data_IF_014695590662
#
_entry.id   IF_014695590662
#
_cell.length_a   1.000
_cell.length_b   1.000
_cell.length_c   1.000
_cell.angle_alpha   90.00
_cell.angle_beta   90.00
_cell.angle_gamma   90.00
#
_symmetry.space_group_name_H-M   'P 1'
#
loop_
_entity.id
_entity.type
_entity.pdbx_description
1 polymer ?
#
# COMPACT_ATOMS: atom_id res chain seq x y z
N UNK A 1 26.04 13.23 15.90
CA UNK A 1 25.38 13.72 14.13
C UNK A 1 25.76 12.26 13.50
N UNK A 2 24.49 11.96 12.64
CA UNK A 2 24.78 11.13 11.74
C UNK A 2 25.33 11.13 10.84
N UNK A 3 25.91 10.60 9.75
CA UNK A 3 26.71 10.63 8.70
C UNK A 3 25.64 11.29 7.51
N UNK A 4 24.28 10.84 7.60
CA UNK A 4 22.85 11.47 6.72
C UNK A 4 23.22 12.73 6.60
N UNK A 5 22.59 13.11 8.23
CA UNK A 5 22.34 14.76 8.53
C UNK A 5 23.62 15.43 8.33
N UNK A 6 24.56 14.73 8.70
CA UNK A 6 25.91 15.61 8.14
C UNK A 6 25.95 15.81 6.82
N UNK A 7 25.72 15.05 5.87
CA UNK A 7 26.22 15.03 4.31
C UNK A 7 24.58 15.88 3.92
N UNK A 8 23.55 15.91 4.44
CA UNK A 8 22.50 16.28 4.20
C UNK A 8 23.14 18.56 4.38
N UNK A 9 23.21 18.16 5.27
CA UNK A 9 23.84 19.88 5.93
C UNK A 9 24.32 20.44 5.17
N UNK A 10 25.35 19.82 4.88
CA UNK A 10 26.57 19.98 3.74
C UNK A 10 26.12 20.23 2.63
N UNK A 11 25.04 19.99 2.05
CA UNK A 11 24.83 20.15 0.56
C UNK A 11 23.40 21.15 0.43
N UNK A 12 22.81 21.58 1.56
CA UNK A 12 22.03 22.32 2.06
C UNK A 12 22.99 23.75 1.84
N UNK A 13 24.00 24.02 2.70
CA UNK A 13 25.04 24.74 2.46
C UNK A 13 25.47 25.05 1.39
N UNK A 14 25.88 24.30 0.68
CA UNK A 14 26.52 24.22 -0.81
C UNK A 14 25.60 24.97 -1.78
N UNK A 15 24.51 24.63 -1.73
CA UNK A 15 23.24 25.53 -2.11
C UNK A 15 23.04 26.29 -2.15
N UNK A 16 23.01 26.99 -0.59
CA UNK A 16 22.52 28.09 0.30
C UNK A 16 21.49 28.00 0.19
N UNK A 17 20.46 27.12 0.01
CA UNK A 17 18.86 27.11 0.54
C UNK A 17 17.91 27.06 2.19
N UNK A 18 17.38 27.61 1.88
CA UNK A 18 16.45 27.48 3.32
C UNK A 18 15.75 26.22 3.27
N UNK A 19 15.52 25.54 4.35
CA UNK A 19 14.68 24.05 4.04
C UNK A 19 13.21 25.07 3.85
N UNK A 20 12.64 26.22 4.23
CA UNK A 20 11.36 26.19 3.49
C UNK A 20 11.48 26.53 1.82
N UNK A 21 12.50 26.87 1.55
CA UNK A 21 12.74 27.13 -0.38
C UNK A 21 13.06 25.43 -0.48
N UNK A 22 13.62 24.17 0.27
CA UNK A 22 13.88 22.97 0.11
C UNK A 22 12.05 22.17 0.03
N UNK A 23 11.41 23.01 0.59
CA UNK A 23 9.77 22.40 1.00
C UNK A 23 9.40 22.69 -0.27
N UNK A 24 9.03 23.91 -0.33
CA UNK A 24 8.69 24.47 -1.90
C UNK A 24 9.20 23.77 -3.13
N UNK A 25 10.70 23.70 -3.60
CA UNK A 25 10.73 22.88 -4.31
C UNK A 25 10.74 21.69 -4.67
N UNK A 26 10.31 20.58 -3.17
CA UNK A 26 10.13 19.49 -3.47
C UNK A 26 8.60 19.36 -3.35
N UNK A 27 7.73 19.76 -3.15
CA UNK A 27 6.23 20.35 -3.79
C UNK A 27 6.24 20.45 -5.26
N UNK A 28 6.63 21.27 -5.48
CA UNK A 28 6.92 21.70 -6.99
C UNK A 28 6.82 20.62 -7.87
N UNK A 29 8.01 19.57 -7.49
CA UNK A 29 8.10 18.68 -7.84
C UNK A 29 7.09 17.17 -8.07
N UNK A 30 6.11 17.25 -7.06
CA UNK A 30 5.41 16.49 -6.65
C UNK A 30 5.92 15.72 -5.51
N UNK A 31 6.66 16.38 -4.87
CA UNK A 31 7.34 15.20 -3.72
C UNK A 31 6.52 15.83 -2.25
N UNK A 32 6.32 14.95 -1.34
CA UNK A 32 5.79 15.24 -0.08
C UNK A 32 6.63 15.30 1.13
N UNK A 33 7.40 16.81 0.69
CA UNK A 33 8.06 17.45 1.89
C UNK A 33 7.78 18.21 2.71
N UNK A 34 7.98 18.08 4.15
CA UNK A 34 7.48 19.43 4.73
C UNK A 34 8.62 20.55 5.19
N UNK A 35 8.62 22.05 5.72
CA UNK A 35 9.73 22.27 5.86
C UNK A 35 9.90 21.89 7.41
N UNK A 36 9.63 21.25 8.15
CA UNK A 36 9.92 20.69 9.45
C UNK A 36 10.73 19.12 9.34
N UNK A 37 10.32 18.36 8.49
CA UNK A 37 10.95 17.56 7.57
C UNK A 37 12.64 17.38 7.18
N UNK A 38 12.43 18.54 6.32
CA UNK A 38 13.79 19.53 6.20
C UNK A 38 14.49 19.55 7.15
N UNK A 39 14.00 20.32 8.05
CA UNK A 39 14.96 20.42 9.39
C UNK A 39 15.47 19.73 10.07
N UNK A 40 14.56 18.78 10.55
CA UNK A 40 14.81 17.36 11.23
C UNK A 40 15.87 17.24 10.84
N UNK A 41 15.98 16.36 9.17
CA UNK A 41 16.45 15.93 8.43
C UNK A 41 18.15 16.37 8.63
N UNK A 42 18.41 17.91 8.63
CA UNK A 42 19.65 18.64 7.98
C UNK A 42 20.24 18.72 9.58
N UNK A 43 19.54 18.91 10.55
CA UNK A 43 20.13 19.13 11.76
C UNK A 43 20.61 17.77 12.91
N UNK A 44 20.16 16.30 12.18
CA UNK A 44 20.35 15.36 13.41
C UNK A 44 19.63 14.72 13.88
N UNK A 45 18.24 15.24 14.33
CA UNK A 45 17.41 14.63 14.62
C UNK A 45 16.40 13.96 13.71
N UNK A 46 16.62 13.23 12.57
CA UNK A 46 15.75 12.22 11.79
C UNK A 46 14.89 11.30 12.67
N UNK A 47 14.13 10.48 12.80
CA UNK A 47 14.30 9.14 13.06
C UNK A 47 15.03 8.13 12.60
N UNK A 48 15.20 7.33 13.60
CA UNK A 48 16.14 6.06 13.50
C UNK A 48 15.55 5.07 12.24
N UNK A 49 14.07 5.30 11.95
CA UNK A 49 13.80 4.77 10.60
C UNK A 49 13.86 5.89 9.32
N UNK A 50 14.41 6.35 8.70
CA UNK A 50 13.82 7.36 7.84
C UNK A 50 13.13 6.64 6.61
N UNK A 51 11.96 8.04 6.27
CA UNK A 51 11.09 7.06 4.64
C UNK A 51 11.83 7.48 3.67
N UNK A 52 11.83 6.40 3.32
CA UNK A 52 11.92 6.03 1.54
C UNK A 52 11.45 7.17 1.24
N UNK A 53 10.29 7.84 0.73
CA UNK A 53 9.77 9.06 0.20
C UNK A 53 10.35 10.11 0.43
N UNK A 54 10.82 10.27 1.87
CA UNK A 54 11.58 11.61 2.32
C UNK A 54 12.82 11.63 2.16
N UNK A 55 13.80 10.29 1.78
CA UNK A 55 15.21 10.53 1.24
C UNK A 55 14.92 10.62 0.04
N UNK A 56 13.71 10.34 -1.27
CA UNK A 56 13.74 10.83 -2.16
C UNK A 56 13.13 11.85 -2.43
N UNK A 57 12.70 12.70 -1.53
CA UNK A 57 12.26 14.34 -1.95
C UNK A 57 14.07 14.95 -1.65
N UNK A 58 14.11 14.79 -0.41
CA UNK A 58 15.58 15.34 0.22
C UNK A 58 17.03 15.21 -1.13
N UNK A 59 16.71 13.87 -1.85
CA UNK A 59 17.92 13.46 -2.51
C UNK A 59 17.65 14.33 -4.12
N UNK A 60 16.65 14.70 -4.07
CA UNK A 60 15.69 15.65 -5.42
C UNK A 60 16.32 16.76 -5.34
N UNK A 61 15.75 17.97 -4.22
CA UNK A 61 16.05 18.86 -3.47
C UNK A 61 17.44 18.97 -3.35
N UNK A 62 18.05 18.41 -2.82
CA UNK A 62 19.57 18.62 -2.84
C UNK A 62 20.66 18.23 -3.68
N UNK A 63 20.07 17.96 -4.77
CA UNK A 63 20.79 17.43 -5.65
C UNK A 63 21.79 16.20 -5.12
N UNK A 64 21.82 15.47 -4.12
CA UNK A 64 22.39 14.40 -3.66
C UNK A 64 21.89 13.39 -4.40
N UNK A 65 22.84 11.94 -4.89
CA UNK A 65 22.54 10.75 -5.19
C UNK A 65 21.20 9.97 -4.24
N UNK A 66 20.65 9.40 -4.69
CA UNK A 66 19.80 8.53 -3.69
C UNK A 66 19.98 7.67 -3.36
N UNK A 67 21.23 7.10 -3.81
CA UNK A 67 21.74 5.78 -3.36
C UNK A 67 22.84 6.16 -2.26
N UNK A 68 23.41 7.17 -2.41
CA UNK A 68 24.39 7.65 -1.52
C UNK A 68 23.63 8.32 -0.15
N UNK A 69 22.29 8.66 -0.39
CA UNK A 69 21.49 9.62 1.24
C UNK A 69 20.60 7.85 1.28
N UNK A 70 20.27 6.78 0.81
CA UNK A 70 19.86 5.60 1.07
C UNK A 70 21.01 4.44 1.96
N UNK A 71 22.11 4.77 1.53
CA UNK A 71 23.10 4.51 1.89
C UNK A 71 23.46 4.80 3.30
N UNK A 72 23.51 6.11 3.58
CA UNK A 72 24.08 6.44 4.99
C UNK A 72 22.56 6.67 5.92
N UNK A 73 21.64 6.19 5.18
CA UNK A 73 20.46 5.99 6.38
C UNK A 73 20.16 4.70 6.37
N UNK A 74 21.45 3.87 6.06
CA UNK A 74 20.97 2.59 6.53
C UNK A 74 20.52 1.31 5.70
N UNK A 75 19.73 2.54 4.36
CA UNK A 75 18.73 1.88 4.16
C UNK A 75 19.85 0.62 2.59
N UNK A 76 18.69 -0.53 2.25
CA UNK A 76 19.18 -0.97 1.21
C UNK A 76 19.22 0.30 -0.70
N UNK A 77 19.80 -0.79 -1.06
CA UNK A 77 20.50 -0.05 -2.38
C UNK A 77 19.04 -0.14 -3.26
N UNK A 78 18.68 0.75 -4.42
CA UNK A 78 17.49 0.49 -5.28
C UNK A 78 18.30 0.60 -6.57
N UNK A 79 17.78 -0.93 -7.04
CA UNK A 79 18.53 -1.76 -7.95
C UNK A 79 18.30 -1.23 -9.01
N UNK A 80 17.27 -0.42 -9.45
CA UNK A 80 16.51 0.18 -10.70
C UNK A 80 15.07 -0.72 -10.59
N UNK A 81 14.78 -0.92 -11.93
CA UNK A 81 14.30 -2.17 -12.81
C UNK A 81 14.72 -3.23 -12.73
N UNK A 82 14.15 -4.11 -12.38
CA UNK A 82 13.96 -5.95 -12.29
C UNK A 82 13.90 -6.40 -13.46
N UNK A 83 14.79 -6.39 -14.66
CA UNK A 83 14.89 -6.98 -15.89
C UNK A 83 15.05 -8.21 -15.56
N UNK A 84 13.92 -9.02 -16.27
CA UNK A 84 14.17 -10.85 -16.60
C UNK A 84 14.82 -10.99 -17.35
N UNK A 85 15.69 -11.86 -17.50
CA UNK A 85 16.88 -12.48 -18.96
C UNK A 85 15.86 -13.01 -20.08
N UNK A 86 16.17 -12.76 -20.95
CA UNK A 86 15.53 -13.42 -22.40
C UNK A 86 14.70 -14.69 -22.20
N UNK A 87 15.47 -15.58 -21.66
CA UNK A 87 15.59 -17.02 -21.10
C UNK A 87 14.30 -17.38 -20.71
N UNK A 88 13.88 -16.04 -19.81
CA UNK A 88 12.59 -16.29 -19.02
C UNK A 88 11.54 -16.16 -19.76
N UNK A 89 11.20 -15.92 -21.27
CA UNK A 89 10.13 -15.80 -22.28
C UNK A 89 9.90 -17.14 -22.94
N UNK A 90 10.84 -18.76 -22.64
CA UNK A 90 10.48 -19.83 -22.98
C UNK A 90 9.72 -20.42 -21.77
N UNK A 91 9.46 -19.39 -20.73
CA UNK A 91 8.48 -20.33 -19.48
C UNK A 91 7.57 -20.32 -19.89
N UNK A 92 6.74 -21.35 -19.71
CA UNK A 92 5.13 -21.90 -19.39
C UNK A 92 4.32 -21.30 -18.85
N UNK A 93 2.88 -20.85 -19.04
CA UNK A 93 2.12 -20.06 -19.01
C UNK A 93 1.94 -20.07 -17.33
N UNK A 94 1.99 -21.13 -16.65
CA UNK A 94 1.82 -21.79 -15.37
C UNK A 94 3.02 -21.36 -14.27
N UNK A 95 4.63 -21.44 -15.06
CA UNK A 95 6.13 -21.08 -14.24
C UNK A 95 5.88 -19.56 -14.15
N UNK A 96 5.87 -19.11 -15.06
CA UNK A 96 5.57 -17.65 -15.43
C UNK A 96 5.06 -17.27 -14.61
N UNK A 97 3.55 -17.59 -13.94
CA UNK A 97 2.54 -16.94 -12.67
C UNK A 97 3.32 -17.75 -11.82
N UNK A 98 4.06 -18.90 -11.47
CA UNK A 98 4.58 -18.79 -10.01
C UNK A 98 6.27 -18.25 -9.60
N UNK A 99 6.62 -17.57 -11.15
CA UNK A 99 7.62 -16.78 -10.89
C UNK A 99 7.03 -15.58 -10.81
N UNK A 100 5.91 -15.14 -11.24
CA UNK A 100 5.61 -13.62 -10.79
C UNK A 100 5.18 -13.59 -9.25
N UNK A 101 4.34 -14.76 -8.72
CA UNK A 101 3.74 -15.06 -7.30
C UNK A 101 5.30 -15.09 -6.20
N UNK A 102 6.29 -16.02 -6.74
CA UNK A 102 7.75 -15.57 -5.75
C UNK A 102 7.86 -14.00 -5.48
N UNK A 103 8.32 -13.21 -6.81
CA UNK A 103 8.75 -11.90 -6.77
C UNK A 103 7.30 -10.81 -6.06
N UNK A 104 6.38 -11.58 -5.80
CA UNK A 104 5.35 -10.42 -5.04
C UNK A 104 5.81 -10.81 -3.75
N UNK A 105 5.90 -11.83 -3.35
CA UNK A 105 5.90 -12.53 -2.20
C UNK A 105 7.05 -11.35 -1.01
N UNK A 106 8.47 -11.86 -1.95
CA UNK A 106 9.59 -11.32 -1.83
C UNK A 106 9.49 -9.88 -2.04
N UNK A 107 9.21 -8.92 -2.42
CA UNK A 107 8.62 -7.65 -2.58
C UNK A 107 7.92 -7.01 -1.19
N UNK A 108 7.05 -8.02 -1.31
CA UNK A 108 5.85 -7.69 0.14
C UNK A 108 6.36 -7.89 1.11
N UNK A 109 7.33 -8.58 0.97
CA UNK A 109 8.25 -9.37 2.90
C UNK A 109 9.41 -7.49 2.83
N UNK A 110 9.76 -7.34 2.00
CA UNK A 110 10.47 -5.91 1.61
C UNK A 110 9.80 -4.77 2.58
N UNK A 111 8.19 -4.48 1.77
CA UNK A 111 7.74 -3.38 2.26
C UNK A 111 7.57 -3.63 3.89
N UNK A 112 6.59 -4.49 4.46
CA UNK A 112 6.48 -5.02 5.84
C UNK A 112 7.61 -4.70 6.78
N UNK A 113 9.08 -4.93 6.07
CA UNK A 113 10.12 -4.81 7.22
C UNK A 113 10.62 -3.12 7.06
N UNK A 114 10.14 -2.18 5.91
CA UNK A 114 10.32 -1.08 5.90
C UNK A 114 9.40 0.04 6.28
N UNK A 115 8.08 -0.48 6.01
CA UNK A 115 7.14 0.66 6.29
C UNK A 115 5.78 0.14 6.75
N UNK A 116 5.92 -0.09 8.38
CA UNK A 116 5.34 0.07 9.18
C UNK A 116 4.71 1.43 9.94
N UNK A 117 4.86 2.38 8.70
CA UNK A 117 4.64 4.20 9.01
C UNK A 117 3.54 4.51 8.02
N UNK A 118 2.52 3.92 7.94
CA UNK A 118 1.26 4.38 7.48
C UNK A 118 0.62 5.09 8.20
N UNK A 119 0.71 6.19 8.17
CA UNK A 119 -0.66 7.54 8.51
C UNK A 119 -2.09 7.11 9.47
N UNK A 120 -1.71 7.44 10.64
CA UNK A 120 -2.29 7.08 11.96
C UNK A 120 -3.25 8.83 11.62
N UNK A 121 -3.47 9.39 10.41
CA UNK A 121 -4.61 10.43 10.59
C UNK A 121 -5.85 10.59 12.31
N UNK A 122 -4.98 10.98 13.09
CA UNK A 122 -5.73 11.94 14.11
C UNK A 122 -6.04 13.60 13.22
N UNK A 123 -7.44 13.16 12.72
CA UNK A 123 -8.55 14.44 12.97
C UNK A 123 -9.72 14.11 13.04
N UNK A 124 -10.41 13.87 14.33
CA UNK A 124 -11.49 14.17 14.61
C UNK A 124 -11.75 14.69 16.05
N UNK A 125 -11.03 15.57 16.50
CA UNK A 125 -11.31 15.96 17.94
C UNK A 125 -12.32 17.26 17.79
N UNK A 126 -13.58 16.94 17.80
CA UNK A 126 -14.79 17.63 18.40
C UNK A 126 -15.07 17.14 19.63
N UNK A 127 -15.27 17.80 20.67
CA UNK A 127 -15.36 17.09 22.05
C UNK A 127 -16.59 16.89 22.26
N UNK A 128 -16.79 15.94 23.03
CA UNK A 128 -17.71 15.81 24.54
C UNK A 128 -17.12 14.97 25.44
N UNK A 129 -17.02 16.02 26.45
CA UNK A 129 -17.46 16.07 27.40
C UNK A 129 -16.77 14.39 28.27
N UNK A 130 -15.77 15.18 29.38
CA UNK A 130 -16.04 14.51 30.79
C UNK A 130 -17.06 13.69 31.30
N UNK A 131 -16.67 12.65 31.55
CA UNK A 131 -17.27 11.26 32.40
C UNK A 131 -16.59 10.36 32.52
N UNK A 132 -15.64 9.68 33.88
CA UNK A 132 -15.55 8.19 33.98
C UNK A 132 -14.77 7.44 32.86
N UNK A 133 -13.30 7.07 33.30
CA UNK A 133 -12.89 5.56 33.08
C UNK A 133 -11.43 5.56 34.21
N UNK A 134 -11.91 5.40 35.42
CA UNK A 134 -10.86 5.51 36.57
C UNK A 134 -11.60 3.78 37.18
N UNK A 135 -12.20 3.02 36.75
CA UNK A 135 -11.43 1.88 37.35
C UNK A 135 -11.39 0.60 36.94
N UNK A 136 -10.62 -0.46 37.23
CA UNK A 136 -10.27 -1.72 37.42
C UNK A 136 -9.90 -2.84 35.71
N UNK A 137 -8.68 -2.40 35.84
CA UNK A 137 -7.95 -3.71 35.38
C UNK A 137 -8.09 -5.00 36.33
N UNK A 138 -8.59 -5.75 36.34
CA UNK A 138 -8.83 -7.38 36.99
C UNK A 138 -10.20 -7.87 36.25
N UNK A 139 -10.08 -8.72 35.39
CA UNK A 139 -10.79 -9.84 35.43
C UNK A 139 -10.22 -10.82 34.14
N UNK A 140 -10.48 -11.68 34.38
CA UNK A 140 -9.98 -12.93 33.82
C UNK A 140 -10.57 -13.34 32.62
N UNK A 141 -10.18 -13.80 31.15
CA UNK A 141 -11.51 -13.95 30.48
C UNK A 141 -12.20 -15.53 30.52
N UNK A 142 -13.48 -14.82 30.92
CA UNK A 142 -14.55 -16.02 30.99
C UNK A 142 -14.31 -17.01 29.51
N UNK A 143 -14.17 -17.62 29.87
CA UNK A 143 -14.38 -19.07 29.10
C UNK A 143 -15.62 -19.15 28.49
N UNK A 144 -16.13 -18.60 27.12
CA UNK A 144 -17.36 -19.19 26.70
C UNK A 144 -17.37 -20.45 25.42
N UNK A 145 -17.89 -21.52 26.05
CA UNK A 145 -17.53 -22.80 25.68
C UNK A 145 -18.37 -22.66 24.26
N UNK A 146 -17.53 -23.03 22.61
CA UNK A 146 -18.55 -22.86 21.55
C UNK A 146 -19.46 -23.19 21.35
N UNK A 147 -20.35 -22.74 21.00
CA UNK A 147 -21.89 -23.12 20.24
C UNK A 147 -21.94 -24.59 19.96
N UNK A 148 -22.72 -25.51 20.35
CA UNK A 148 -22.60 -26.72 19.88
C UNK A 148 -22.79 -26.84 18.25
N UNK A 149 -22.49 -28.20 17.74
CA UNK A 149 -22.16 -28.17 16.53
C UNK A 149 -23.65 -28.20 15.80
N UNK A 150 -24.25 -28.45 16.01
CA UNK A 150 -26.01 -28.54 15.67
C UNK A 150 -26.15 -26.92 15.40
N UNK A 151 -25.67 -25.89 16.37
CA UNK A 151 -26.14 -24.58 16.02
C UNK A 151 -25.29 -24.07 14.55
N UNK A 152 -24.51 -24.53 14.34
CA UNK A 152 -23.41 -24.14 13.52
C UNK A 152 -23.60 -24.92 11.93
N UNK A 153 -24.33 -26.13 11.96
CA UNK A 153 -25.03 -26.99 10.94
C UNK A 153 -25.11 -25.39 9.90
N UNK A 154 -24.79 -25.59 8.71
CA UNK A 154 -25.22 -24.39 7.84
C UNK A 154 -26.69 -24.79 7.42
N UNK A 155 -27.67 -24.40 7.55
CA UNK A 155 -28.92 -23.99 7.36
C UNK A 155 -29.14 -24.47 5.30
N UNK A 156 -29.80 -25.62 5.30
CA UNK A 156 -29.82 -25.82 3.68
C UNK A 156 -30.00 -24.41 2.83
N UNK A 157 -29.16 -23.69 2.47
CA UNK A 157 -29.76 -22.26 1.87
C UNK A 157 -30.38 -23.09 0.65
N UNK A 158 -31.79 -23.00 0.28
CA UNK A 158 -32.20 -22.53 -1.12
C UNK A 158 -31.18 -22.34 -2.69
N UNK A 159 -31.19 -23.40 -3.02
CA UNK A 159 -30.05 -23.61 -3.91
C UNK A 159 -30.50 -22.84 -5.30
N UNK A 160 -29.93 -20.83 -5.12
CA UNK A 160 -30.68 -20.40 -5.94
C UNK A 160 -30.06 -20.69 -7.71
N UNK A 161 -28.60 -21.10 -7.30
CA UNK A 161 -27.98 -21.44 -8.99
C UNK A 161 -28.83 -22.21 -9.67
N UNK A 162 -30.09 -23.11 -9.52
CA UNK A 162 -30.58 -24.23 -10.32
C UNK A 162 -31.69 -23.65 -11.09
N UNK A 163 -32.37 -21.80 -10.48
CA UNK A 163 -33.56 -21.46 -11.17
C UNK A 163 -33.38 -20.71 -11.73
N UNK A 164 -32.19 -20.22 -11.74
CA UNK A 164 -31.20 -19.40 -12.85
C UNK A 164 -31.08 -20.09 -14.25
N UNK A 165 -30.95 -21.09 -14.01
CA UNK A 165 -30.42 -22.45 -14.96
C UNK A 165 -31.67 -23.00 -16.19
N UNK A 166 -32.35 -23.19 -14.98
CA UNK A 166 -34.18 -23.11 -15.71
C UNK A 166 -34.69 -22.13 -16.55
N UNK A 167 -34.39 -20.98 -16.07
CA UNK A 167 -35.21 -19.69 -16.77
C UNK A 167 -34.08 -19.35 -17.81
N UNK A 168 -32.97 -19.91 -18.58
CA UNK A 168 -31.87 -19.43 -18.92
C UNK A 168 -32.33 -20.29 -20.32
N UNK A 169 -32.49 -21.96 -19.82
CA UNK A 169 -33.40 -22.82 -21.19
C UNK A 169 -34.51 -22.35 -21.37
N UNK A 170 -35.09 -22.04 -21.13
CA UNK A 170 -36.74 -21.68 -21.41
C UNK A 170 -37.00 -20.44 -22.29
N UNK A 171 -35.79 -19.50 -22.08
CA UNK A 171 -36.01 -18.60 -23.20
C UNK A 171 -34.99 -18.60 -24.45
N UNK A 172 -34.23 -19.90 -24.42
CA UNK A 172 -33.26 -20.19 -25.37
C UNK A 172 -34.48 -20.97 -26.92
N UNK A 173 -35.46 -21.41 -26.14
CA UNK A 173 -36.34 -22.13 -26.73
C UNK A 173 -37.49 -21.45 -27.61
N UNK A 174 -38.05 -20.43 -27.64
CA UNK A 174 -38.85 -19.66 -28.23
C UNK A 174 -38.03 -18.77 -29.63
N UNK A 175 -38.24 -20.33 -30.64
CA UNK A 175 -37.93 -19.64 -31.85
C UNK A 175 -38.56 -18.18 -32.37
N UNK A 176 -38.83 -17.17 -32.72
CA UNK A 176 -38.85 -15.61 -33.58
C UNK A 176 -39.38 -16.48 -34.51
N UNK A 177 -40.73 -16.80 -34.78
CA UNK A 177 -41.54 -17.29 -36.24
C UNK A 177 -41.43 -15.55 -36.81
N UNK A 178 -40.78 -15.62 -38.12
CA UNK A 178 -41.16 -13.90 -39.18
C UNK A 178 -41.94 -14.90 -39.28
N UNK A 179 -43.04 -13.57 -39.55
CA UNK A 179 -44.25 -14.20 -40.67
C UNK A 179 -43.71 -13.94 -41.45
N UNK A 180 -44.42 -15.20 -42.25
CA UNK A 180 -44.56 -15.16 -43.78
C UNK A 180 -45.63 -14.12 -44.61
N UNK A 181 -45.58 -13.02 -44.84
CA UNK A 181 -46.38 -12.42 -45.63
C UNK A 181 -46.39 -13.14 -46.96
N UNK A 182 -47.47 -13.58 -47.36
CA UNK A 182 -48.08 -13.84 -48.56
C UNK A 182 -48.73 -13.08 -48.81
N UNK A 183 -48.38 -11.79 -49.98
CA UNK A 183 -49.45 -11.18 -50.69
C UNK A 183 -49.73 -11.91 -52.20
N UNK A 184 -50.79 -12.11 -51.82
CA UNK A 184 -51.33 -12.45 -53.11
C UNK A 184 -53.14 -11.17 -53.71
N UNK A 185 -53.07 -11.05 -55.10
CA UNK A 185 -53.08 -10.37 -56.06
C UNK A 185 -54.92 -9.45 -56.02
#
# INVERSE_FOLDING_TARGET
>A
MSDLSDRLAAAKNELGISSQRMSDTAQDAGYQLSNYSATVYTNGKHPAKASAATLEALAYVLRVPLDEVRELAGMPPVHGKFDVAPEADTLTAPQRTAVNEIIRLLADGNQKAGGRDVHSSMNDAEGNSADSNVHQLHETPVYTPPPPADATAAMHGENRGREMKEEQDRDAESPDVPGDDEGDE
#
